data_IF_791479777966
#
_entry.id   IF_791479777966
#
_cell.length_a   1.000
_cell.length_b   1.000
_cell.length_c   1.000
_cell.angle_alpha   90.00
_cell.angle_beta   90.00
_cell.angle_gamma   90.00
#
_symmetry.space_group_name_H-M   'P 1'
#
loop_
_entity.id
_entity.type
_entity.pdbx_description
1 polymer ?
#
# COMPACT_ATOMS: atom_id res chain seq x y z
N UNK A 1 11.29 18.76 21.06
CA UNK A 1 10.34 18.49 20.60
C UNK A 1 11.06 18.57 18.81
N UNK A 2 11.92 17.53 18.59
CA UNK A 2 12.37 17.37 17.51
C UNK A 2 11.87 18.02 15.88
N UNK A 3 12.30 18.49 15.18
CA UNK A 3 11.33 19.26 13.93
C UNK A 3 11.13 17.90 12.77
N UNK A 4 12.37 17.04 13.16
CA UNK A 4 12.10 15.82 12.22
C UNK A 4 11.24 15.00 12.35
N UNK A 5 10.90 15.13 13.53
CA UNK A 5 8.99 14.17 14.26
C UNK A 5 7.88 14.56 13.34
N UNK A 6 7.68 15.85 13.47
CA UNK A 6 6.76 17.01 12.36
C UNK A 6 6.64 16.47 11.61
N UNK A 7 7.83 16.06 10.29
CA UNK A 7 7.86 16.17 8.84
C UNK A 7 7.89 14.70 8.45
N UNK A 8 8.17 13.53 9.48
CA UNK A 8 7.39 12.55 9.54
C UNK A 8 6.30 11.82 9.53
N UNK A 9 5.15 12.28 10.65
CA UNK A 9 3.81 12.64 10.50
C UNK A 9 3.05 13.36 9.62
N UNK A 10 3.98 14.42 8.86
CA UNK A 10 3.37 14.89 7.81
C UNK A 10 2.82 13.93 6.73
N UNK A 11 4.11 13.40 6.26
CA UNK A 11 4.42 11.82 5.37
C UNK A 11 3.56 10.80 5.70
N UNK A 12 3.31 10.45 6.68
CA UNK A 12 2.67 9.59 7.55
C UNK A 12 0.93 10.14 6.84
N UNK A 13 0.28 11.10 7.52
CA UNK A 13 -0.90 10.84 6.98
C UNK A 13 -0.82 11.68 5.39
N UNK A 14 -0.05 12.02 4.31
CA UNK A 14 -0.13 12.15 3.25
C UNK A 14 -0.35 11.11 2.67
N UNK A 15 0.23 9.86 2.97
CA UNK A 15 0.46 8.38 2.72
C UNK A 15 -0.82 7.46 2.79
N UNK A 16 -1.45 7.66 4.20
CA UNK A 16 -2.49 7.25 4.36
C UNK A 16 -3.86 8.64 3.47
N UNK A 17 -4.02 9.35 3.26
CA UNK A 17 -4.53 10.51 2.43
C UNK A 17 -4.73 9.61 1.07
N UNK A 18 -3.17 9.42 0.28
CA UNK A 18 -2.65 9.08 -1.05
C UNK A 18 -3.32 7.18 -0.59
N UNK A 19 -3.71 6.42 0.24
CA UNK A 19 -4.33 5.48 0.22
C UNK A 19 -5.53 5.04 -0.25
N UNK A 20 -6.13 6.01 0.69
CA UNK A 20 -7.86 6.23 0.54
C UNK A 20 -8.26 6.83 -0.51
N UNK A 21 -7.63 7.16 -1.36
CA UNK A 21 -8.41 7.95 -2.60
C UNK A 21 -7.92 7.12 -3.66
N UNK A 22 -6.40 6.41 -3.71
CA UNK A 22 -5.88 6.15 -4.40
C UNK A 22 -6.52 3.91 -4.48
N UNK A 23 -6.08 3.35 -3.47
CA UNK A 23 -6.48 2.06 -3.04
C UNK A 23 -7.81 2.17 -2.83
N UNK A 24 -8.56 2.96 -2.09
CA UNK A 24 -10.62 3.09 -1.83
C UNK A 24 -10.83 3.51 -3.10
N UNK A 25 -10.71 3.93 -4.15
CA UNK A 25 -11.11 4.15 -5.53
C UNK A 25 -10.83 3.03 -6.32
N UNK A 26 -9.86 2.76 -6.41
CA UNK A 26 -9.34 1.48 -7.21
C UNK A 26 -10.62 0.46 -6.76
N UNK A 27 -10.46 -0.05 -5.41
CA UNK A 27 -10.53 -1.07 -4.94
C UNK A 27 -12.45 -0.75 -5.27
N UNK A 28 -13.09 0.21 -4.67
CA UNK A 28 -14.70 0.27 -5.10
C UNK A 28 -14.74 0.24 -6.61
N UNK A 29 -13.72 1.04 -7.34
CA UNK A 29 -14.02 0.77 -8.79
C UNK A 29 -13.75 -0.72 -9.44
N UNK A 30 -13.10 -1.85 -8.69
CA UNK A 30 -13.20 -3.10 -9.20
C UNK A 30 -14.44 -3.53 -8.68
N UNK A 31 -14.99 -3.60 -7.72
CA UNK A 31 -16.29 -4.23 -6.93
C UNK A 31 -17.42 -3.86 -7.92
N UNK A 32 -17.57 -2.14 -7.74
CA UNK A 32 -18.96 -1.67 -8.60
C UNK A 32 -18.75 -1.18 -10.01
N UNK A 33 -17.65 -1.40 -10.27
CA UNK A 33 -17.62 -1.06 -11.94
C UNK A 33 -16.39 -1.54 -12.65
N UNK A 34 -16.93 -2.76 -12.50
CA UNK A 34 -15.53 -3.62 -12.82
C UNK A 34 -15.65 -3.57 -14.54
N UNK A 35 -16.07 -3.64 -15.72
CA UNK A 35 -16.19 -3.17 -17.01
C UNK A 35 -15.60 -1.95 -17.02
N UNK A 36 -15.53 -0.89 -16.67
CA UNK A 36 -15.22 0.61 -16.32
C UNK A 36 -13.67 0.10 -16.34
N UNK A 37 -13.08 -0.68 -15.61
CA UNK A 37 -12.05 -0.74 -14.82
C UNK A 37 -11.44 -1.33 -15.66
N UNK A 38 -11.73 -2.50 -16.27
CA UNK A 38 -11.14 -3.22 -17.27
C UNK A 38 -10.79 -2.73 -18.50
N UNK A 39 -11.99 -1.76 -18.73
CA UNK A 39 -11.48 -0.87 -20.23
C UNK A 39 -10.17 0.03 -19.69
N UNK A 40 -10.44 1.09 -19.10
CA UNK A 40 -9.56 1.71 -18.77
C UNK A 40 -8.21 1.30 -18.63
N UNK A 41 -7.48 0.29 -17.83
CA UNK A 41 -6.88 -0.19 -17.28
C UNK A 41 -6.33 -1.54 -18.59
N UNK A 42 -6.82 -1.78 -19.88
CA UNK A 42 -7.12 -2.61 -20.50
C UNK A 42 -6.73 -4.05 -20.00
N UNK A 43 -7.29 -4.09 -19.71
CA UNK A 43 -7.12 -5.91 -19.10
C UNK A 43 -7.71 -7.04 -19.48
N UNK A 44 -7.35 -7.92 -20.00
CA UNK A 44 -7.49 -9.32 -20.56
C UNK A 44 -8.97 -9.55 -20.11
N UNK A 45 -10.08 -9.71 -21.10
CA UNK A 45 -11.41 -10.77 -20.32
C UNK A 45 -11.00 -12.27 -20.06
N UNK A 46 -10.93 -11.91 -18.97
CA UNK A 46 -10.59 -13.46 -18.30
C UNK A 46 -11.56 -13.65 -17.15
N UNK A 47 -11.57 -14.74 -17.22
CA UNK A 47 -13.37 -15.03 -15.89
C UNK A 47 -12.23 -15.02 -14.57
N UNK A 48 -12.02 -14.04 -14.38
CA UNK A 48 -11.10 -13.74 -12.90
C UNK A 48 -12.14 -13.23 -12.18
N UNK A 49 -13.22 -12.87 -11.96
CA UNK A 49 -14.07 -11.94 -10.83
C UNK A 49 -13.96 -12.39 -9.67
N UNK A 50 -13.46 -13.95 -9.12
CA UNK A 50 -13.19 -13.76 -7.30
C UNK A 50 -11.68 -13.13 -7.07
N UNK A 51 -10.90 -13.47 -7.95
CA UNK A 51 -9.76 -12.89 -8.14
C UNK A 51 -9.53 -11.32 -7.83
N UNK A 52 -10.07 -10.63 -8.70
CA UNK A 52 -10.99 -8.73 -8.67
C UNK A 52 -11.49 -8.58 -7.66
N UNK A 53 -12.30 -9.46 -7.28
CA UNK A 53 -13.29 -9.40 -5.83
C UNK A 53 -12.48 -9.27 -4.57
N UNK A 54 -11.52 -10.14 -4.38
CA UNK A 54 -10.77 -10.27 -3.39
C UNK A 54 -9.67 -9.11 -3.40
N UNK A 55 -9.39 -8.75 -4.41
CA UNK A 55 -8.10 -7.77 -4.44
C UNK A 55 -8.74 -6.60 -4.41
N UNK A 56 -10.65 -6.31 -4.80
CA UNK A 56 -10.75 -4.80 -4.58
C UNK A 56 -11.04 -4.53 -2.97
N UNK A 57 -11.56 -5.80 -2.75
CA UNK A 57 -11.72 -5.77 -1.43
C UNK A 57 -10.73 -5.78 -0.07
N UNK A 58 -10.01 -6.18 -0.45
CA UNK A 58 -8.33 -5.77 -0.05
C UNK A 58 -8.01 -3.88 0.02
N UNK A 59 -8.26 -3.52 -1.07
CA UNK A 59 -7.63 -1.94 -1.16
C UNK A 59 -8.80 -1.25 -0.81
N UNK A 60 -10.33 -1.35 -0.90
CA UNK A 60 -10.99 -1.50 0.39
C UNK A 60 -10.76 -0.86 1.74
N UNK A 61 -10.30 -2.19 2.35
CA UNK A 61 -9.67 -2.26 3.31
C UNK A 61 -8.89 -1.66 3.81
N UNK A 62 -7.41 -1.38 3.30
CA UNK A 62 -6.47 -1.13 3.14
C UNK A 62 -6.54 0.97 3.23
N UNK A 63 -7.87 1.52 2.83
CA UNK A 63 -8.50 2.47 2.46
C UNK A 63 -8.90 2.73 4.08
N UNK A 64 -10.04 1.75 4.20
CA UNK A 64 -10.88 1.88 5.40
C UNK A 64 -9.60 1.81 6.98
N UNK A 65 -9.01 1.20 6.57
CA UNK A 65 -7.35 1.34 8.03
C UNK A 65 -6.98 2.82 7.69
N UNK A 66 -7.00 3.10 6.41
CA UNK A 66 -5.88 4.01 6.29
C UNK A 66 -7.07 5.48 7.04
N UNK A 67 -7.85 5.41 7.09
CA UNK A 67 -8.76 6.58 7.59
C UNK A 67 -8.40 6.43 9.31
N UNK A 68 -8.66 5.05 9.87
CA UNK A 68 -8.17 5.46 11.35
C UNK A 68 -6.57 5.80 11.38
N UNK A 69 -5.90 5.49 10.34
CA UNK A 69 -4.83 6.08 10.55
C UNK A 69 -4.26 7.50 10.31
N UNK A 70 -5.38 8.19 9.65
CA UNK A 70 -5.36 9.35 9.88
C UNK A 70 -5.68 10.28 11.39
N UNK A 71 -6.29 9.38 12.51
CA UNK A 71 -6.60 9.55 13.66
C UNK A 71 -4.80 9.52 14.49
N UNK A 72 -4.79 8.43 14.15
CA UNK A 72 -3.42 7.49 15.18
C UNK A 72 -2.50 7.13 13.86
N UNK A 73 -1.74 7.93 13.25
CA UNK A 73 -0.72 8.19 12.04
C UNK A 73 0.26 7.15 12.91
N UNK A 74 0.91 6.88 13.79
CA UNK A 74 2.07 6.53 14.45
C UNK A 74 1.59 4.66 14.81
N UNK A 75 0.22 4.67 15.48
CA UNK A 75 -0.05 3.38 16.00
C UNK A 75 -0.63 2.48 14.40
N UNK A 76 -1.03 3.02 13.22
CA UNK A 76 -1.54 2.49 12.19
C UNK A 76 -0.72 2.29 10.76
N UNK A 77 0.97 2.67 11.83
CA UNK A 77 2.01 2.45 10.23
C UNK A 77 2.24 0.58 9.72
N UNK A 78 1.85 -0.28 10.49
CA UNK A 78 1.45 -1.45 10.31
C UNK A 78 0.83 -1.48 8.77
N UNK A 79 -0.19 -0.77 8.71
CA UNK A 79 -0.84 -0.69 7.19
C UNK A 79 -0.15 -0.31 6.12
N UNK A 80 0.61 0.65 6.35
CA UNK A 80 1.53 0.99 5.34
C UNK A 80 2.78 0.26 4.91
N UNK A 81 3.29 -0.45 6.19
CA UNK A 81 4.16 -1.38 6.10
C UNK A 81 3.79 -2.82 5.28
N UNK A 82 2.42 -3.10 5.62
CA UNK A 82 1.55 -4.31 4.93
C UNK A 82 1.33 -3.42 3.49
N UNK A 83 1.02 -2.62 3.09
CA UNK A 83 1.48 -2.05 1.49
C UNK A 83 2.71 -1.66 0.69
N UNK A 84 3.46 -1.53 1.52
CA UNK A 84 4.77 -1.43 1.22
C UNK A 84 5.42 -3.48 0.80
N UNK A 85 5.30 -4.07 2.06
CA UNK A 85 5.84 -5.45 1.55
C UNK A 85 4.62 -6.45 0.73
N UNK A 86 3.51 -5.87 0.32
CA UNK A 86 2.56 -6.15 -0.85
C UNK A 86 2.96 -6.42 -2.21
N UNK A 87 3.47 -4.68 -1.89
CA UNK A 87 3.75 -3.71 -3.55
C UNK A 87 5.81 -4.56 -3.98
N UNK A 88 6.34 -5.25 -2.83
CA UNK A 88 7.27 -5.16 -3.01
C UNK A 88 7.29 -6.76 -3.45
N UNK A 89 6.64 -7.66 -3.11
CA UNK A 89 6.15 -8.93 -3.16
C UNK A 89 5.24 -9.07 -5.12
N UNK A 90 4.72 -8.32 -4.92
CA UNK A 90 3.95 -8.31 -6.25
C UNK A 90 5.20 -7.81 -6.99
N UNK A 91 5.79 -6.82 -7.39
CA UNK A 91 7.01 -6.66 -7.87
C UNK A 91 7.87 -7.99 -8.24
N UNK A 92 8.60 -8.53 -7.22
CA UNK A 92 9.26 -9.58 -7.79
C UNK A 92 8.60 -10.87 -8.12
N UNK A 93 7.83 -10.95 -7.75
CA UNK A 93 6.86 -12.19 -7.36
C UNK A 93 6.02 -12.58 -9.19
N UNK A 94 5.75 -11.02 -9.64
CA UNK A 94 4.97 -10.93 -10.91
C UNK A 94 5.61 -9.82 -12.06
N UNK A 95 6.29 -9.17 -11.35
CA UNK A 95 6.65 -8.39 -12.30
C UNK A 95 8.28 -8.76 -12.90
N UNK A 96 8.84 -8.88 -12.00
CA UNK A 96 10.41 -9.32 -12.09
C UNK A 96 10.28 -10.47 -13.16
N UNK A 97 9.92 -11.73 -13.31
CA UNK A 97 9.63 -12.45 -13.98
C UNK A 97 9.40 -12.15 -15.48
N UNK A 98 8.43 -11.06 -15.86
CA UNK A 98 7.88 -10.77 -16.67
C UNK A 98 8.86 -9.66 -17.58
N UNK A 99 9.53 -9.39 -17.03
CA UNK A 99 10.65 -8.36 -17.44
C UNK A 99 12.29 -9.34 -17.97
N UNK A 100 12.32 -10.34 -17.44
CA UNK A 100 13.08 -11.24 -17.91
C UNK A 100 13.12 -12.44 -18.68
N UNK A 101 11.56 -12.53 -19.16
CA UNK A 101 11.32 -13.23 -19.91
C UNK A 101 10.97 -12.30 -21.35
N UNK A 102 11.37 -11.06 -21.15
CA UNK A 102 10.64 -10.07 -22.04
C UNK A 102 9.42 -10.20 -22.37
N UNK A 103 8.61 -10.64 -21.98
CA UNK A 103 6.64 -10.83 -22.04
C UNK A 103 6.15 -9.44 -21.01
N UNK A 104 6.43 -8.40 -21.23
CA UNK A 104 6.10 -7.62 -20.41
C UNK A 104 5.04 -6.47 -20.95
N UNK A 105 3.91 -6.53 -20.87
CA UNK A 105 2.36 -6.41 -21.56
C UNK A 105 2.54 -5.20 -21.24
N UNK A 106 1.83 -4.22 -22.12
CA UNK A 106 1.80 -2.27 -21.92
C UNK A 106 0.97 -2.38 -20.90
N UNK A 107 -0.10 -3.07 -20.68
CA UNK A 107 -1.31 -2.98 -19.66
C UNK A 107 -0.46 -2.62 -18.40
N UNK A 108 0.53 -3.36 -18.13
CA UNK A 108 1.10 -3.43 -16.71
C UNK A 108 1.87 -2.26 -16.51
N UNK A 109 2.37 -1.54 -17.73
CA UNK A 109 2.94 -0.37 -16.85
C UNK A 109 2.44 1.14 -16.44
N UNK A 110 1.20 1.14 -16.28
CA UNK A 110 0.61 1.80 -15.78
C UNK A 110 0.54 1.62 -14.27
N UNK A 111 0.16 0.45 -14.54
CA UNK A 111 -0.37 -0.41 -12.94
C UNK A 111 1.17 -0.18 -12.42
N UNK A 112 2.51 -0.70 -12.76
CA UNK A 112 3.74 -0.86 -12.21
C UNK A 112 3.86 0.68 -11.80
N UNK A 113 3.77 1.45 -12.54
CA UNK A 113 3.85 3.24 -12.11
C UNK A 113 3.47 3.43 -10.62
N UNK A 114 2.18 3.47 -10.69
CA UNK A 114 1.44 3.34 -9.31
C UNK A 114 2.04 2.81 -8.44
N UNK A 115 2.37 1.48 -8.19
CA UNK A 115 3.17 0.79 -7.67
C UNK A 115 4.19 1.55 -6.65
N UNK A 116 4.88 1.90 -7.71
CA UNK A 116 6.40 2.35 -7.35
C UNK A 116 6.51 3.74 -7.01
N UNK A 117 5.24 4.59 -7.36
CA UNK A 117 4.63 5.69 -6.35
C UNK A 117 4.96 5.35 -4.95
N UNK A 118 3.59 4.31 -4.71
CA UNK A 118 3.06 3.91 -3.14
C UNK A 118 4.53 3.40 -2.45
N UNK A 119 5.88 2.64 -3.38
CA UNK A 119 6.34 1.99 -2.73
C UNK A 119 7.37 3.48 -2.07
N UNK A 120 7.89 3.80 -3.45
CA UNK A 120 8.93 5.14 -2.88
C UNK A 120 8.27 6.27 -1.62
N UNK A 121 6.70 6.33 -1.88
CA UNK A 121 5.93 7.40 -0.39
C UNK A 121 6.22 6.53 0.78
N UNK A 122 6.24 5.59 1.15
CA UNK A 122 5.90 4.22 1.89
C UNK A 122 7.42 4.25 2.81
N UNK A 123 8.52 4.53 1.21
CA UNK A 123 9.85 4.65 2.26
C UNK A 123 10.39 5.53 2.57
N UNK A 124 9.79 6.79 2.28
CA UNK A 124 10.05 8.11 2.70
C UNK A 124 9.51 8.27 3.81
N UNK A 125 7.49 8.05 4.20
CA UNK A 125 7.07 8.12 5.29
C UNK A 125 7.20 7.59 6.45
N UNK A 126 7.21 6.17 6.54
CA UNK A 126 7.29 4.91 7.47
C UNK A 126 8.60 5.70 8.55
N UNK A 127 8.16 5.39 9.40
CA UNK A 127 9.54 5.89 10.47
C UNK A 127 10.24 4.08 11.07
N UNK A 128 11.10 3.65 10.10
CA UNK A 128 11.28 2.32 10.30
C UNK A 128 12.17 1.94 11.05
N UNK A 129 12.70 3.08 12.09
CA UNK A 129 13.76 3.17 13.36
C UNK A 129 12.28 3.11 14.39
N UNK A 130 11.07 3.28 14.33
CA UNK A 130 10.02 2.96 15.33
C UNK A 130 9.22 2.21 15.07
N UNK A 131 9.48 1.42 14.25
CA UNK A 131 8.53 -0.08 13.71
C UNK A 131 9.30 -0.46 14.31
N UNK A 132 10.64 -0.83 13.93
CA UNK A 132 11.61 -2.08 14.69
C UNK A 132 12.30 -1.74 16.11
N UNK A 133 11.96 -0.38 16.64
CA UNK A 133 12.46 -0.40 18.00
C UNK A 133 12.31 -1.33 18.80
N UNK A 134 13.03 -2.00 19.65
CA UNK A 134 12.95 -2.89 20.79
C UNK A 134 12.19 -2.51 21.69
N UNK A 135 10.76 -3.30 21.97
CA UNK A 135 10.37 -2.74 23.41
C UNK A 135 10.78 -3.13 24.57
N UNK A 136 10.93 -1.71 25.53
CA UNK A 136 11.59 -2.20 26.53
C UNK A 136 10.87 -3.72 26.90
N UNK A 137 11.40 -4.70 28.13
CA UNK A 137 11.26 -5.87 28.17
C UNK A 137 10.99 -5.33 29.48
N UNK A 138 9.79 -6.41 29.98
CA UNK A 138 9.22 -6.04 31.44
C UNK A 138 10.24 -5.45 32.45
N UNK A 139 11.43 -6.11 32.73
CA UNK A 139 12.28 -6.39 33.26
C UNK A 139 12.91 -4.96 32.93
N UNK A 140 12.92 -4.72 32.12
CA UNK A 140 13.33 -2.54 32.65
C UNK A 140 12.58 -1.97 32.81
N UNK A 141 11.60 -1.84 33.05
CA UNK A 141 10.16 -1.23 33.65
C UNK A 141 9.93 -1.48 35.30
N UNK A 142 10.57 -2.44 35.89
CA UNK A 142 10.49 -2.97 36.84
C UNK A 142 11.99 -2.44 38.01
N UNK A 143 13.17 -2.48 37.28
CA UNK A 143 14.27 -1.55 37.80
C UNK A 143 14.38 -0.52 37.14
N UNK A 144 13.11 0.44 37.70
CA UNK A 144 13.68 2.09 37.73
C UNK A 144 12.25 2.11 38.04
#
# INVERSE_FOLDING_TARGET
MDKNSNVRLGWLKFMYIYTIVGAGGFGLGIIVIPDVMRSIFGWPNSDQIIAFGVTGSVYCSFALLSMLGLRSPLKFVPILLLQLTYKIVWFVGVILPLLLNGTYPTYAILFTMIYASYIIGDLIAIPFSHVFAKQPTLEGLLQN
#
